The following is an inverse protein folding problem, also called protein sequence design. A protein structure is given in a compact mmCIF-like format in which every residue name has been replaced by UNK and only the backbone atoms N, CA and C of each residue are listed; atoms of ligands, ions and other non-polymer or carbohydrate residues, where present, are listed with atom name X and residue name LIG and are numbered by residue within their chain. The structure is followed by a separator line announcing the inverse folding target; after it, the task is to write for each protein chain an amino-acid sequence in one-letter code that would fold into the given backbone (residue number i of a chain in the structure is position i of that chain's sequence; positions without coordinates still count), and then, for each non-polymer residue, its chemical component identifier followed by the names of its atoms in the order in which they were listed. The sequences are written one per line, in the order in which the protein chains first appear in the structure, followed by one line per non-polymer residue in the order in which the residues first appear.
data_IF_606411681622
#
_entry.id   IF_606411681622
#
_cell.length_a   1.000
_cell.length_b   1.000
_cell.length_c   1.000
_cell.angle_alpha   90.00
_cell.angle_beta   90.00
_cell.angle_gamma   90.00
#
_symmetry.space_group_name_H-M   'P 1'
#
loop_
_entity.id
_entity.type
_entity.pdbx_description
1 polymer ?
#
# COMPACT_ATOMS: atom_id res chain seq x y z
N UNK A 1 8.05 8.00 9.20
CA UNK A 1 8.09 9.00 8.35
C UNK A 1 6.91 9.13 7.53
N UNK A 2 6.46 8.49 7.23
CA UNK A 2 5.29 8.53 6.08
C UNK A 2 3.62 9.12 7.40
N UNK A 3 4.14 8.50 8.47
CA UNK A 3 2.74 8.86 9.34
C UNK A 3 3.04 10.13 10.07
N UNK A 4 4.27 10.82 10.21
CA UNK A 4 4.51 12.06 10.25
C UNK A 4 3.70 13.25 9.18
N UNK A 5 4.08 12.81 8.10
CA UNK A 5 3.75 13.12 6.98
C UNK A 5 1.51 13.56 6.71
N UNK A 6 1.62 12.36 7.04
CA UNK A 6 0.06 12.44 7.57
C UNK A 6 -0.46 13.61 8.39
N UNK A 7 0.34 13.43 9.68
CA UNK A 7 -0.11 13.92 10.90
C UNK A 7 -0.33 15.64 10.46
N UNK A 8 0.38 16.25 9.41
CA UNK A 8 0.46 17.66 8.70
C UNK A 8 -1.09 17.91 7.85
N UNK A 9 -2.15 16.92 7.93
CA UNK A 9 -3.04 16.96 7.42
C UNK A 9 -4.24 16.74 8.12
N UNK A 10 -4.28 16.57 9.51
CA UNK A 10 -5.19 16.27 10.25
C UNK A 10 -6.07 17.54 10.61
N UNK A 11 -5.85 18.76 10.29
CA UNK A 11 -6.91 19.46 10.09
C UNK A 11 -7.19 19.64 8.37
N UNK A 12 -6.61 19.50 7.62
CA UNK A 12 -6.95 19.91 5.86
C UNK A 12 -6.60 18.35 5.38
N UNK A 13 -7.66 17.31 6.05
CA UNK A 13 -7.79 16.52 5.34
C UNK A 13 -8.36 16.40 3.90
N UNK A 14 -8.43 17.41 2.93
CA UNK A 14 -8.75 17.30 1.26
C UNK A 14 -7.40 17.94 0.76
N UNK A 15 -6.63 18.26 1.72
CA UNK A 15 -5.42 18.30 0.85
C UNK A 15 -4.46 17.27 1.03
N UNK A 16 -5.12 16.08 1.77
CA UNK A 16 -4.04 14.77 2.53
C UNK A 16 -3.39 14.04 0.75
N UNK A 17 -4.20 14.43 0.10
CA UNK A 17 -3.72 13.53 -1.49
C UNK A 17 -2.65 13.99 -1.86
N UNK A 18 -1.86 15.35 -1.81
CA UNK A 18 -0.40 15.96 -1.54
C UNK A 18 0.54 14.80 -1.00
N UNK A 19 0.46 14.47 -0.03
CA UNK A 19 1.40 13.41 0.78
C UNK A 19 1.18 11.69 -0.11
N UNK A 20 0.27 11.61 -0.94
CA UNK A 20 0.53 10.30 -1.86
C UNK A 20 1.50 10.44 -2.97
N UNK A 21 0.87 11.44 -3.59
CA UNK A 21 1.65 11.88 -4.30
C UNK A 21 2.52 12.17 -4.56
N UNK A 22 3.04 12.87 -2.90
CA UNK A 22 4.86 12.99 -3.24
C UNK A 22 5.47 11.82 -2.98
N UNK A 23 4.59 10.69 -2.06
CA UNK A 23 5.83 9.71 -1.78
C UNK A 23 5.35 8.59 -2.78
N UNK A 24 4.74 8.76 -4.03
CA UNK A 24 4.59 7.66 -4.96
C UNK A 24 5.42 6.93 -5.15
N UNK A 25 6.69 7.49 -5.46
CA UNK A 25 8.04 6.81 -5.33
C UNK A 25 7.99 5.54 -4.59
N UNK A 26 8.15 6.40 -2.91
CA UNK A 26 8.63 5.00 -1.77
C UNK A 26 7.19 4.37 -1.72
N UNK A 27 6.49 3.89 -2.40
CA UNK A 27 5.20 3.19 -2.19
C UNK A 27 6.07 1.84 -2.99
N UNK A 28 6.58 2.29 -4.10
CA UNK A 28 6.93 1.25 -5.07
C UNK A 28 7.77 0.13 -3.90
N UNK A 29 8.02 0.34 -2.84
CA UNK A 29 8.45 -0.90 -1.89
C UNK A 29 7.65 -2.00 -1.68
N UNK A 30 5.88 -1.77 -1.70
CA UNK A 30 4.67 -2.66 -2.15
C UNK A 30 4.69 -3.60 -3.06
N UNK A 31 5.23 -3.12 -3.96
CA UNK A 31 5.32 -3.52 -5.20
C UNK A 31 6.81 -4.80 -5.46
N UNK A 32 7.52 -4.41 -5.02
CA UNK A 32 8.62 -5.33 -4.31
C UNK A 32 8.51 -6.26 -3.28
N UNK A 33 7.68 -5.82 -2.13
CA UNK A 33 7.01 -7.11 -1.23
C UNK A 33 6.41 -7.58 -1.78
N UNK A 34 5.07 -7.39 -2.57
CA UNK A 34 4.74 -8.39 -3.53
C UNK A 34 4.96 -9.43 -4.47
N UNK A 35 6.20 -8.81 -5.12
CA UNK A 35 7.08 -10.07 -5.36
C UNK A 35 7.89 -10.95 -5.17
N UNK A 36 8.19 -10.68 -3.82
CA UNK A 36 8.93 -11.63 -3.09
C UNK A 36 8.23 -12.78 -1.83
N UNK A 37 7.19 -12.36 -1.91
CA UNK A 37 6.29 -12.75 -1.18
C UNK A 37 6.83 -13.83 0.08
N UNK A 38 7.00 -12.83 1.46
CA UNK A 38 7.46 -13.46 2.17
C UNK A 38 6.99 -14.68 2.39
N UNK A 39 7.90 -16.08 2.67
CA UNK A 39 7.16 -17.36 3.64
C UNK A 39 7.13 -16.91 4.59
N UNK A 40 5.66 -17.34 3.96
CA UNK A 40 4.35 -17.01 5.45
C UNK A 40 4.42 -18.23 6.50
N UNK A 41 4.97 -19.41 5.88
CA UNK A 41 5.09 -20.67 6.73
C UNK A 41 6.75 -21.29 7.85
N UNK A 42 7.16 -20.61 8.09
CA UNK A 42 8.56 -20.39 9.02
C UNK A 42 8.07 -20.31 10.50
N UNK A 43 7.85 -21.95 10.95
CA UNK A 43 7.48 -21.68 11.77
C UNK A 43 8.29 -21.60 13.01
N UNK A 44 9.76 -21.79 13.01
CA UNK A 44 10.57 -21.48 13.95
C UNK A 44 10.83 -20.31 14.10
N UNK A 45 10.65 -19.19 13.02
CA UNK A 45 10.44 -17.49 13.30
C UNK A 45 9.28 -17.32 13.80
N UNK A 46 8.44 -17.89 13.83
CA UNK A 46 6.91 -17.95 14.51
C UNK A 46 7.60 -17.85 16.08
N UNK A 47 7.78 -19.28 16.27
CA UNK A 47 7.99 -19.16 17.90
C UNK A 47 9.59 -18.93 18.42
N UNK A 48 10.13 -18.48 17.73
CA UNK A 48 11.07 -17.60 18.14
C UNK A 48 10.86 -15.76 18.80
N UNK A 49 10.33 -15.12 17.65
CA UNK A 49 9.47 -14.12 17.87
C UNK A 49 8.64 -13.65 19.56
N UNK A 50 7.59 -15.24 19.71
CA UNK A 50 7.05 -14.92 20.59
C UNK A 50 5.41 -14.02 20.45
N UNK A 51 5.20 -14.56 18.84
CA UNK A 51 4.05 -14.02 17.95
C UNK A 51 2.91 -13.98 18.32
N UNK A 52 1.82 -13.40 18.87
CA UNK A 52 0.39 -13.48 19.28
C UNK A 52 -0.18 -14.00 18.41
N UNK A 53 0.08 -13.71 16.89
CA UNK A 53 -0.48 -14.39 15.88
C UNK A 53 0.12 -15.45 14.65
N UNK A 54 -0.44 -16.27 14.00
CA UNK A 54 0.20 -16.59 13.27
C UNK A 54 1.15 -15.35 12.11
N UNK A 55 2.18 -16.06 11.84
CA UNK A 55 2.99 -15.13 11.16
C UNK A 55 2.77 -14.26 9.80
N UNK A 56 2.06 -15.29 8.40
CA UNK A 56 0.94 -14.80 7.72
C UNK A 56 0.18 -13.36 7.81
N UNK A 57 -0.80 -13.94 9.47
CA UNK A 57 -1.66 -12.42 9.61
C UNK A 57 -0.57 -11.30 9.93
N UNK A 58 0.57 -11.07 9.97
CA UNK A 58 1.63 -9.71 9.70
C UNK A 58 1.55 -9.33 8.20
N UNK A 59 2.39 -10.39 8.15
CA UNK A 59 2.99 -10.93 6.61
C UNK A 59 1.33 -9.89 5.45
N UNK A 60 0.69 -9.91 5.79
CA UNK A 60 -0.76 -9.60 4.64
C UNK A 60 -0.51 -8.25 4.99
N UNK A 61 -0.33 -7.22 6.58
CA UNK A 61 -0.98 -6.27 6.68
C UNK A 61 -0.31 -5.21 5.85
N UNK A 62 1.28 -5.18 5.11
CA UNK A 62 1.46 -4.16 4.36
C UNK A 62 0.59 -4.69 2.86
N UNK A 63 -0.34 -5.05 2.76
CA UNK A 63 -0.82 -5.77 1.35
C UNK A 63 -2.28 -5.09 1.64
N UNK A 64 -2.80 -5.15 2.72
CA UNK A 64 -4.24 -4.50 3.46
C UNK A 64 -4.39 -3.03 3.39
N UNK A 65 -2.80 -2.29 4.11
CA UNK A 65 -2.77 -1.74 4.37
C UNK A 65 -2.73 -0.24 3.09
N UNK A 66 -2.48 -0.79 1.95
CA UNK A 66 -2.17 -0.30 0.70
C UNK A 66 -3.96 -0.52 -0.05
N UNK A 67 -4.46 -1.51 0.08
CA UNK A 67 -6.08 -1.28 0.30
C UNK A 67 -6.87 -0.61 1.14
N UNK A 68 -6.48 -0.26 2.75
CA UNK A 68 -7.06 0.81 3.04
C UNK A 68 -6.93 2.27 2.87
N UNK A 69 -6.07 2.13 2.12
CA UNK A 69 -5.37 3.52 1.74
C UNK A 69 -6.26 4.07 0.63
N UNK A 70 -6.43 2.88 -0.40
CA UNK A 70 -7.63 3.42 -1.53
C UNK A 70 -8.96 3.57 -0.95
N UNK A 71 -9.81 2.64 0.00
CA UNK A 71 -11.28 2.88 0.63
C UNK A 71 -10.95 4.15 1.19
N UNK A 72 -9.92 4.92 2.31
CA UNK A 72 -10.32 6.09 2.66
C UNK A 72 -9.98 7.12 1.52
N UNK A 73 -9.43 7.07 0.43
CA UNK A 73 -9.25 8.16 -0.64
C UNK A 73 -10.36 8.24 -1.15
N UNK A 74 -11.44 6.73 -1.07
CA UNK A 74 -12.61 6.93 -1.92
C UNK A 74 -13.58 7.79 -0.98
N UNK A 75 -13.33 7.44 -0.04
CA UNK A 75 -14.35 7.94 1.19
C UNK A 75 -14.47 9.63 1.45
N UNK A 76 -13.26 9.74 1.21
CA UNK A 76 -13.00 11.28 1.00
C UNK A 76 -13.36 12.27 0.18
N UNK A 77 -13.25 11.07 -1.22
CA UNK A 77 -13.46 12.20 -2.56
C UNK A 77 -15.25 12.09 -2.59
N UNK A 78 -15.73 11.39 -1.82
CA UNK A 78 -17.47 10.97 -1.91
C UNK A 78 -18.13 12.15 -0.94
N UNK A 79 -16.83 13.06 0.06
CA UNK A 79 -17.51 13.99 0.81
C UNK A 79 -16.86 15.30 0.59
N UNK A 80 -15.86 15.34 -0.38
CA UNK A 80 -15.41 16.54 -1.10
C UNK A 80 -16.47 16.95 -1.79
N UNK A 81 -16.55 18.41 -2.05
CA UNK A 81 -16.99 18.82 -3.04
C UNK A 81 -16.05 18.71 -4.33
N UNK A 82 -16.09 18.25 -5.64
CA UNK A 82 -15.96 17.49 -6.80
C UNK A 82 -14.93 19.07 -7.46
N UNK A 83 -12.80 19.01 -7.22
CA UNK A 83 -12.42 19.80 -7.61
C UNK A 83 -11.41 20.23 -6.58
N UNK A 84 -11.61 20.11 -5.39
CA UNK A 84 -10.50 20.71 -4.48
C UNK A 84 -9.43 19.07 -3.87
N UNK A 85 -8.34 19.88 -4.09
CA UNK A 85 -6.75 18.69 -3.72
C UNK A 85 -6.70 17.94 -4.71
N UNK A 86 -5.36 16.94 -4.33
CA UNK A 86 -4.80 16.17 -5.17
C UNK A 86 -5.48 14.43 -4.46
N UNK A 87 -6.44 14.39 -3.94
CA UNK A 87 -7.55 12.91 -3.82
C UNK A 87 -7.30 12.43 -4.39
N UNK A 88 -8.19 12.52 -5.51
CA UNK A 88 -7.83 11.92 -7.10
C UNK A 88 -6.91 11.52 -7.52
N UNK A 89 -5.47 12.02 -7.65
CA UNK A 89 -4.55 11.77 -7.92
C UNK A 89 -3.47 11.01 -7.21
N UNK A 90 -3.93 10.88 -5.69
CA UNK A 90 -3.34 10.11 -4.43
C UNK A 90 -4.25 9.09 -4.53
N UNK A 91 -5.48 8.52 -4.99
CA UNK A 91 -6.04 7.92 -5.44
C UNK A 91 -5.61 7.08 -6.37
N UNK A 92 -5.19 7.54 -7.54
CA UNK A 92 -4.46 6.54 -8.53
C UNK A 92 -3.00 6.32 -8.14
N UNK A 93 -2.42 6.88 -7.32
CA UNK A 93 -1.04 6.38 -7.02
C UNK A 93 -1.48 5.05 -6.21
N UNK A 94 -2.39 4.79 -5.17
CA UNK A 94 -2.45 3.97 -4.31
C UNK A 94 -3.20 2.80 -5.25
N UNK A 95 -4.11 2.64 -6.33
CA UNK A 95 -4.68 1.85 -6.98
C UNK A 95 -3.44 1.09 -7.79
N UNK A 96 -2.57 2.41 -8.55
CA UNK A 96 -1.05 1.80 -9.14
C UNK A 96 -0.34 0.46 -8.64
N UNK A 97 -0.03 1.04 -7.42
CA UNK A 97 0.59 0.14 -6.67
C UNK A 97 0.37 -1.26 -6.62
N UNK A 98 -0.76 -2.38 -6.57
CA UNK A 98 -1.51 -3.64 -6.77
C UNK A 98 -0.99 -4.18 -8.15
N UNK A 99 -1.88 -2.93 -8.88
CA UNK A 99 -1.64 -3.22 -10.48
C UNK A 99 -0.41 -3.53 -11.01
N UNK A 100 0.98 -2.41 -10.61
CA UNK A 100 2.30 -3.16 -11.15
C UNK A 100 2.84 -4.23 -10.35
N UNK A 101 2.60 -4.67 -8.80
CA UNK A 101 2.81 -5.74 -8.60
C UNK A 101 1.99 -6.99 -8.94
N UNK A 102 0.98 -6.72 -9.76
CA UNK A 102 0.39 -7.46 -10.70
C UNK A 102 1.05 -7.88 -12.22
N UNK A 103 1.60 -6.60 -12.63
CA UNK A 103 1.58 -6.94 -13.70
C UNK A 103 3.38 -7.64 -13.97
N UNK A 104 3.80 -7.06 -13.05
CA UNK A 104 5.34 -7.73 -12.83
C UNK A 104 5.34 -9.54 -12.69
N UNK A 105 4.50 -9.89 -11.32
CA UNK A 105 4.07 -10.82 -11.44
C UNK A 105 3.99 -11.79 -12.68
N UNK A 106 3.08 -11.08 -13.37
CA UNK A 106 2.71 -12.02 -15.00
C UNK A 106 3.52 -11.69 -15.70
N UNK A 107 4.40 -10.83 -16.23
CA UNK A 107 5.91 -10.87 -16.59
C UNK A 107 7.01 -11.93 -16.17
N UNK A 108 7.07 -11.90 -15.21
CA UNK A 108 7.80 -12.97 -14.16
C UNK A 108 8.05 -14.19 -14.66
N UNK A 109 6.43 -14.77 -14.99
CA UNK A 109 6.36 -15.92 -15.40
C UNK A 109 6.25 -15.58 -16.78
N UNK A 110 5.63 -15.04 -17.82
CA UNK A 110 6.74 -15.38 -19.15
C UNK A 110 7.80 -15.52 -19.47
N UNK A 111 8.73 -14.80 -18.10
CA UNK A 111 10.06 -14.68 -18.61
C UNK A 111 10.55 -16.29 -17.78
N UNK A 112 9.73 -17.07 -17.49
CA UNK A 112 10.46 -17.86 -16.84
C UNK A 112 9.74 -19.27 -17.91
N UNK A 113 9.30 -18.84 -19.11
CA UNK A 113 8.47 -19.98 -20.29
C UNK A 113 9.53 -20.05 -21.00
N UNK A 114 11.07 -19.36 -21.14
CA UNK A 114 12.06 -19.05 -22.37
C UNK A 114 13.00 -20.28 -21.95
#
# INVERSE_FOLDING_TARGET
IFLQELEKYESLPEDVGHCFVTWAEKFQMYVSYCRLKPNSNNLEVQKLRGLSLPLAAYLIKPVQRITKYQLLLKDLLGCCEEEKGEIRDGLEVMLNVPKKANDILHLSMLEGCS
#
